data_IF_230165204786
#
_entry.id   IF_230165204786
#
_cell.length_a   1.000
_cell.length_b   1.000
_cell.length_c   1.000
_cell.angle_alpha   90.00
_cell.angle_beta   90.00
_cell.angle_gamma   90.00
#
_symmetry.space_group_name_H-M   'P 1'
#
loop_
_entity.id
_entity.type
_entity.pdbx_description
1 polymer ?
#
# COMPACT_ATOMS: atom_id res chain seq x y z
N UNK A 1 -14.81 -24.59 -3.33
CA UNK A 1 -14.24 -22.98 -4.19
C UNK A 1 -15.27 -22.77 -4.48
N UNK A 2 -15.81 -21.09 -3.40
CA UNK A 2 -16.57 -20.54 -4.04
C UNK A 2 -16.15 -19.32 -5.01
N UNK A 3 -17.29 -19.53 -6.11
CA UNK A 3 -16.65 -18.84 -7.32
C UNK A 3 -15.70 -19.44 -8.44
N UNK A 4 -14.99 -20.32 -7.52
CA UNK A 4 -13.73 -21.06 -8.45
C UNK A 4 -12.16 -19.98 -8.10
N UNK A 5 -12.59 -19.79 -6.65
CA UNK A 5 -11.26 -18.76 -6.90
C UNK A 5 -10.11 -19.90 -6.40
N UNK A 6 -8.92 -19.70 -6.51
CA UNK A 6 -7.94 -20.66 -6.84
C UNK A 6 -7.44 -19.91 -5.26
N UNK A 7 -6.96 -20.76 -4.41
CA UNK A 7 -6.04 -20.81 -3.29
C UNK A 7 -4.67 -20.58 -3.56
N UNK A 8 -4.15 -19.45 -2.89
CA UNK A 8 -2.96 -19.25 -2.90
C UNK A 8 -1.73 -20.16 -2.88
N UNK A 9 -1.08 -20.29 -3.94
CA UNK A 9 0.10 -21.77 -3.70
C UNK A 9 0.72 -21.84 -2.06
N UNK A 10 0.92 -20.38 -1.54
CA UNK A 10 2.00 -20.46 -0.12
C UNK A 10 1.22 -18.88 0.34
N UNK A 11 0.20 -19.77 1.62
CA UNK A 11 -0.46 -19.26 2.33
C UNK A 11 -0.08 -18.24 3.12
N UNK A 12 1.22 -18.80 3.96
CA UNK A 12 2.42 -18.18 4.48
C UNK A 12 2.53 -16.74 4.05
N UNK A 13 3.27 -17.06 2.75
CA UNK A 13 3.76 -15.98 2.12
C UNK A 13 2.58 -14.67 1.71
N UNK A 14 1.25 -15.37 1.36
CA UNK A 14 0.28 -14.26 1.21
C UNK A 14 0.17 -13.56 2.53
N UNK A 15 -0.48 -14.45 3.64
CA UNK A 15 -0.62 -13.87 4.37
C UNK A 15 0.24 -12.41 5.15
N UNK A 16 1.84 -12.73 4.97
CA UNK A 16 2.82 -11.75 5.28
C UNK A 16 2.54 -10.78 4.08
N UNK A 17 2.40 -11.00 2.81
CA UNK A 17 2.06 -9.94 2.00
C UNK A 17 0.76 -8.68 2.51
N UNK A 18 -0.37 -9.79 3.23
CA UNK A 18 -1.49 -8.57 3.73
C UNK A 18 -1.13 -7.85 4.61
N UNK A 19 -0.25 -8.45 5.79
CA UNK A 19 0.15 -8.13 6.82
C UNK A 19 0.96 -6.54 6.16
N UNK A 20 1.89 -7.22 5.39
CA UNK A 20 2.72 -5.55 4.72
C UNK A 20 1.89 -4.37 4.61
N UNK A 21 0.79 -5.26 3.30
CA UNK A 21 -0.04 -4.21 2.78
C UNK A 21 -0.91 -3.36 4.15
N UNK A 22 -1.42 -4.06 5.18
CA UNK A 22 -1.78 -3.37 6.02
C UNK A 22 -1.38 -2.83 6.84
N UNK A 23 -0.34 -2.68 7.08
CA UNK A 23 1.13 -1.96 7.52
C UNK A 23 1.86 -0.63 6.60
N UNK A 24 1.77 -1.04 5.66
CA UNK A 24 1.68 0.54 4.72
C UNK A 24 0.45 1.30 4.92
N UNK A 25 -0.51 1.15 4.44
CA UNK A 25 -1.86 1.56 4.65
C UNK A 25 -2.17 2.37 6.25
N UNK A 26 -1.43 2.05 7.33
CA UNK A 26 -1.80 2.43 8.52
C UNK A 26 -0.35 3.24 8.31
N UNK A 27 0.57 3.52 7.86
CA UNK A 27 1.75 4.11 8.28
C UNK A 27 1.07 5.83 7.10
N UNK A 28 0.58 5.42 6.05
CA UNK A 28 0.62 6.66 5.48
C UNK A 28 -0.40 7.55 5.25
N UNK A 29 -1.45 6.60 6.60
CA UNK A 29 -2.57 7.20 7.37
C UNK A 29 -2.36 7.73 8.18
N UNK A 30 -1.60 7.06 9.04
CA UNK A 30 -0.84 8.28 10.26
C UNK A 30 0.03 9.29 9.69
N UNK A 31 0.37 9.88 8.66
CA UNK A 31 1.19 10.60 8.32
C UNK A 31 -0.23 11.49 7.62
N UNK A 32 -1.08 11.63 7.21
CA UNK A 32 -1.79 12.38 6.95
C UNK A 32 -2.88 12.94 8.16
N UNK A 33 -3.26 11.73 9.12
CA UNK A 33 -3.74 12.18 10.37
C UNK A 33 -2.54 13.33 11.22
N UNK A 34 -1.37 13.05 11.07
CA UNK A 34 -0.64 14.16 11.77
C UNK A 34 -0.37 15.60 11.05
N UNK A 35 -1.00 15.38 9.83
CA UNK A 35 -0.80 16.88 8.90
C UNK A 35 -2.22 17.45 8.51
N UNK A 36 -3.07 16.67 8.57
CA UNK A 36 -4.50 17.21 8.61
C UNK A 36 -5.19 17.39 9.89
N UNK A 37 -5.40 18.90 9.94
CA UNK A 37 -5.73 19.05 11.64
C UNK A 37 -7.44 18.62 11.46
N UNK A 38 -8.78 18.41 10.19
CA UNK A 38 -9.83 18.09 10.67
C UNK A 38 -10.41 16.81 9.78
N UNK A 39 -10.55 15.70 10.63
CA UNK A 39 -11.47 14.70 10.70
C UNK A 39 -11.93 14.80 9.03
N UNK A 40 -12.94 15.39 8.40
CA UNK A 40 -13.76 15.48 7.45
C UNK A 40 -12.29 15.50 5.89
N UNK A 41 -11.56 16.39 6.39
CA UNK A 41 -10.11 16.49 5.69
C UNK A 41 -9.83 15.33 5.05
N UNK A 42 -9.24 14.95 6.05
CA UNK A 42 -8.45 13.50 6.10
C UNK A 42 -8.78 12.63 5.67
N UNK A 43 -10.57 12.43 5.62
CA UNK A 43 -10.85 11.53 5.15
C UNK A 43 -11.22 11.22 3.82
N UNK A 44 -11.17 12.84 3.07
CA UNK A 44 -11.31 12.78 1.76
C UNK A 44 -10.09 13.02 1.06
N UNK A 45 -8.88 13.56 1.64
CA UNK A 45 -7.42 13.47 1.30
C UNK A 45 -7.34 11.51 1.35
N UNK A 46 -7.81 10.77 2.12
CA UNK A 46 -7.20 9.51 1.77
C UNK A 46 -7.53 8.41 0.85
N UNK A 47 -9.26 9.11 0.95
CA UNK A 47 -9.49 8.28 -0.36
C UNK A 47 -9.47 8.98 -1.56
N UNK A 48 -8.90 10.07 -1.85
CA UNK A 48 -8.19 10.33 -3.06
C UNK A 48 -6.81 9.71 -3.40
N UNK A 49 -6.30 9.22 -2.64
CA UNK A 49 -5.43 8.80 -3.11
C UNK A 49 -5.15 7.04 -2.33
N UNK A 50 -5.99 6.31 -1.43
CA UNK A 50 -6.25 4.95 -1.78
C UNK A 50 -6.86 4.74 -2.87
N UNK A 51 -7.81 5.34 -3.73
CA UNK A 51 -8.44 4.98 -4.87
C UNK A 51 -7.82 4.87 -5.88
N UNK A 52 -7.21 5.75 -5.96
CA UNK A 52 -5.51 5.22 -7.38
C UNK A 52 -4.79 4.29 -7.27
N UNK A 53 -4.83 3.77 -5.80
CA UNK A 53 -3.77 2.95 -5.31
C UNK A 53 -4.38 1.66 -5.83
N UNK A 54 -5.46 1.26 -5.17
CA UNK A 54 -6.38 0.47 -5.28
C UNK A 54 -6.77 0.23 -7.02
N UNK A 55 -7.43 1.00 -7.50
CA UNK A 55 -6.92 0.92 -8.90
C UNK A 55 -6.01 0.82 -9.60
N UNK A 56 -5.14 0.75 -10.02
CA UNK A 56 -3.59 0.55 -10.43
C UNK A 56 -2.90 -0.38 -9.93
N UNK A 57 -3.05 -1.26 -8.58
CA UNK A 57 -2.37 -2.15 -8.28
C UNK A 57 -2.99 -3.39 -9.18
N UNK A 58 -3.49 -3.74 -9.47
CA UNK A 58 -4.22 -4.88 -10.47
C UNK A 58 -5.02 -5.36 -9.67
N UNK A 59 -5.77 -4.97 -8.50
CA UNK A 59 -6.66 -5.61 -7.86
C UNK A 59 -7.69 -5.86 -8.73
N UNK A 60 -8.41 -4.64 -9.42
CA UNK A 60 -9.40 -4.50 -9.97
C UNK A 60 -10.12 -5.25 -11.37
N UNK A 61 -8.47 -4.99 -11.87
CA UNK A 61 -8.33 -5.33 -13.40
C UNK A 61 -6.81 -5.43 -13.69
N UNK A 62 -6.69 -6.74 -14.25
CA UNK A 62 -5.48 -7.13 -14.94
C UNK A 62 -4.37 -5.80 -15.00
N UNK A 63 -3.04 -5.44 -14.24
CA UNK A 63 -2.10 -4.75 -14.77
C UNK A 63 -1.63 -4.91 -16.30
N UNK A 64 -1.84 -5.60 -16.96
CA UNK A 64 -1.67 -5.69 -18.51
C UNK A 64 -2.27 -4.71 -18.90
N UNK A 65 -3.44 -4.96 -18.85
CA UNK A 65 -4.37 -3.79 -19.55
C UNK A 65 -4.25 -2.25 -19.08
N UNK A 66 -3.22 -1.78 -18.17
CA UNK A 66 -3.00 -0.27 -18.07
C UNK A 66 -2.05 0.14 -19.31
N UNK A 67 -2.69 1.30 -19.55
CA UNK A 67 -1.17 1.85 -20.22
C UNK A 67 -0.01 1.63 -19.85
N UNK A 68 1.09 2.07 -20.46
CA UNK A 68 2.49 1.85 -19.73
C UNK A 68 2.73 3.15 -18.29
N UNK A 69 2.39 4.41 -18.93
CA UNK A 69 2.11 5.52 -18.10
C UNK A 69 1.60 5.05 -16.70
N UNK A 70 0.15 4.61 -16.66
CA UNK A 70 -0.49 4.24 -15.67
C UNK A 70 0.26 3.44 -14.62
N UNK A 71 0.80 2.19 -15.48
CA UNK A 71 1.87 1.32 -14.89
C UNK A 71 2.47 1.66 -14.05
N UNK A 72 3.54 2.81 -14.68
CA UNK A 72 4.46 3.18 -13.74
C UNK A 72 3.93 3.53 -12.94
N UNK A 73 3.10 4.33 -13.01
CA UNK A 73 2.74 5.27 -11.73
C UNK A 73 1.96 4.46 -10.37
N UNK A 74 1.44 3.24 -10.99
CA UNK A 74 0.58 2.43 -9.85
C UNK A 74 2.11 1.75 -9.10
N UNK A 75 3.47 1.64 -9.92
CA UNK A 75 4.35 0.93 -8.84
C UNK A 75 4.75 2.24 -8.21
N UNK A 76 4.56 3.06 -7.54
CA UNK A 76 4.71 4.37 -6.88
C UNK A 76 3.59 4.11 -5.33
N UNK A 77 2.95 3.15 -5.71
CA UNK A 77 1.96 3.18 -4.88
C UNK A 77 2.20 1.92 -3.75
N UNK A 78 1.76 1.30 -2.61
CA UNK A 78 2.35 0.49 -2.08
C UNK A 78 0.92 -0.72 -2.59
N UNK A 79 -0.39 -0.33 -2.66
CA UNK A 79 -0.96 -1.31 -2.82
C UNK A 79 -0.73 -2.78 -3.98
N UNK A 80 -0.19 -1.59 -5.01
CA UNK A 80 0.51 -2.79 -6.15
C UNK A 80 1.43 -4.00 -6.01
N UNK A 81 2.38 -2.95 -5.49
CA UNK A 81 3.49 -4.20 -4.48
C UNK A 81 3.09 -5.48 -3.72
N UNK A 82 1.79 -4.83 -2.97
CA UNK A 82 1.60 -5.58 -1.83
C UNK A 82 0.75 -6.94 -2.98
N UNK A 83 -0.28 -6.38 -3.93
CA UNK A 83 -1.58 -7.09 -4.20
C UNK A 83 -0.05 -8.50 -5.52
N UNK A 84 1.09 -7.58 -6.02
CA UNK A 84 1.90 -8.87 -6.58
C UNK A 84 2.65 -9.20 -5.81
N UNK A 85 2.94 -9.03 -5.08
CA UNK A 85 3.23 -10.14 -3.82
C UNK A 85 2.81 -11.23 -3.21
N UNK A 86 0.94 -10.93 -3.47
CA UNK A 86 0.18 -11.70 -2.64
C UNK A 86 -0.21 -12.51 -4.17
N UNK A 87 0.01 -12.58 -4.64
CA UNK A 87 0.06 -13.54 -6.01
C UNK A 87 0.80 -13.85 -6.97
N UNK A 88 1.99 -13.87 -5.92
CA UNK A 88 3.53 -14.19 -6.22
C UNK A 88 3.34 -15.71 -5.48
N UNK A 89 3.99 -16.82 -6.06
CA UNK A 89 4.28 -18.41 -5.10
C UNK A 89 4.69 -18.39 -3.91
N UNK A 90 5.46 -17.12 -3.76
CA UNK A 90 6.26 -16.89 -2.56
C UNK A 90 6.56 -15.34 -2.30
N UNK A 91 7.64 -15.40 -1.09
CA UNK A 91 7.96 -14.23 -0.72
C UNK A 91 9.49 -13.78 -1.89
N UNK A 92 9.37 -13.03 -2.84
CA UNK A 92 10.36 -12.34 -3.59
C UNK A 92 11.07 -11.22 -3.17
N UNK A 93 11.82 -10.81 -3.15
CA UNK A 93 12.76 -9.87 -2.52
C UNK A 93 12.74 -8.86 -3.23
N UNK A 94 12.55 -8.39 -4.61
CA UNK A 94 12.27 -7.55 -5.27
C UNK A 94 11.12 -6.81 -5.37
N UNK A 95 9.69 -7.62 -4.77
CA UNK A 95 8.54 -7.00 -4.60
C UNK A 95 8.67 -6.21 -3.26
N UNK A 96 9.49 -7.01 -2.00
CA UNK A 96 9.31 -6.80 -0.57
C UNK A 96 10.60 -5.19 -0.54
N UNK A 97 11.24 -5.15 -1.20
CA UNK A 97 12.09 -4.36 -1.10
C UNK A 97 12.10 -3.00 -1.09
N UNK A 98 10.99 -2.53 -2.36
CA UNK A 98 10.04 -1.20 -2.65
C UNK A 98 8.51 -1.33 -1.50
N UNK A 99 8.51 -2.21 -1.47
CA UNK A 99 7.12 -2.14 -0.24
C UNK A 99 7.65 -1.82 1.00
N UNK A 100 9.15 -2.17 1.69
CA UNK A 100 9.75 -1.74 2.97
C UNK A 100 9.92 -0.41 2.98
N UNK A 101 10.67 0.39 1.69
CA UNK A 101 10.90 1.69 1.32
C UNK A 101 9.28 2.07 1.63
N UNK A 102 8.31 1.92 1.23
CA UNK A 102 7.30 2.64 1.20
C UNK A 102 6.72 2.66 2.49
N UNK A 103 7.46 1.76 3.78
CA UNK A 103 6.75 1.61 4.93
C UNK A 103 7.29 2.54 5.73
N UNK A 104 8.70 2.82 5.44
CA UNK A 104 9.63 3.09 6.14
C UNK A 104 9.55 4.64 6.20
N UNK A 105 9.11 5.00 4.75
CA UNK A 105 9.21 6.72 4.50
C UNK A 105 8.13 6.79 5.36
N UNK A 106 6.93 6.92 5.20
CA UNK A 106 5.79 7.52 5.85
C UNK A 106 6.22 7.18 7.38
N UNK A 107 6.55 5.83 8.06
CA UNK A 107 6.91 6.03 9.00
C UNK A 107 7.83 7.34 9.78
N UNK A 108 9.24 7.27 9.28
CA UNK A 108 10.31 7.99 9.49
C UNK A 108 9.51 10.10 9.57
N UNK A 109 8.65 9.88 8.08
CA UNK A 109 7.73 11.25 8.52
C UNK A 109 7.10 11.77 9.54
N UNK A 110 6.28 10.36 10.04
CA UNK A 110 5.52 10.36 10.94
C UNK A 110 6.22 10.68 12.56
N UNK A 111 7.26 10.08 12.59
CA UNK A 111 7.83 10.34 14.07
C UNK A 111 8.48 11.57 13.93
N UNK A 112 9.37 11.83 12.57
CA UNK A 112 9.42 12.97 12.91
C UNK A 112 8.21 14.11 13.12
N UNK A 113 7.27 13.88 12.83
CA UNK A 113 6.50 15.59 12.97
C UNK A 113 5.84 15.29 13.71
N UNK A 114 5.81 14.26 14.57
CA UNK A 114 5.85 13.54 16.25
C UNK A 114 6.45 14.04 17.15
N UNK A 115 7.75 14.49 16.94
CA UNK A 115 8.98 14.99 17.55
C UNK A 115 8.74 16.29 17.48
N UNK A 116 8.60 17.06 16.50
CA UNK A 116 8.49 18.43 16.70
C UNK A 116 7.04 18.65 17.15
N UNK A 117 5.98 18.19 17.21
CA UNK A 117 4.98 18.78 18.20
C UNK A 117 5.38 18.57 19.34
N UNK A 118 5.76 17.50 19.75
CA UNK A 118 6.04 17.90 21.41
C UNK A 118 7.20 18.37 21.76
N UNK A 119 7.58 19.09 20.74
CA UNK A 119 9.07 20.46 21.57
C UNK A 119 8.51 21.54 21.14
N UNK A 120 7.25 21.82 20.58
CA UNK A 120 6.01 22.81 21.02
C UNK A 120 5.35 23.24 21.97
#
# INVERSE_FOLDING_TARGET
>A
MLFGAAVPQNLPAYFVALALLILASLCTGLVFGLIVKSAAKLSMVTQIIFLPSVLLSGIMFPASMLPAVLRGAGKLLFASWSFEAMCSPGLDAKLLLPLVGLILLPLAISAWRLNRIKAE
#
